data_IF_783642678177
#
_entry.id   IF_783642678177
#
_cell.length_a   1.000
_cell.length_b   1.000
_cell.length_c   1.000
_cell.angle_alpha   90.00
_cell.angle_beta   90.00
_cell.angle_gamma   90.00
#
_symmetry.space_group_name_H-M   'P 1'
#
loop_
_entity.id
_entity.type
_entity.pdbx_description
1 polymer ?
#
# COMPACT_ATOMS: atom_id res chain seq x y z
N UNK A 1 7.93 -14.47 -7.97
CA UNK A 1 6.84 -13.87 -8.06
C UNK A 1 7.06 -11.83 -7.68
N UNK A 2 5.89 -11.47 -8.68
CA UNK A 2 5.71 -9.84 -8.17
C UNK A 2 4.84 -9.78 -6.95
N UNK A 3 4.79 -9.21 -5.58
CA UNK A 3 4.28 -8.89 -4.68
C UNK A 3 3.54 -8.00 -5.04
N UNK A 4 3.72 -6.79 -5.52
CA UNK A 4 2.90 -5.60 -6.21
C UNK A 4 1.94 -6.02 -6.99
N UNK A 5 2.16 -7.25 -8.12
CA UNK A 5 1.61 -7.86 -8.70
C UNK A 5 0.34 -8.30 -8.56
N UNK A 6 0.47 -9.07 -7.06
CA UNK A 6 -0.49 -9.61 -6.48
C UNK A 6 -1.49 -8.67 -5.99
N UNK A 7 -0.97 -7.33 -5.57
CA UNK A 7 -1.55 -6.46 -4.53
C UNK A 7 -2.49 -5.75 -5.48
N UNK A 8 -1.77 -5.51 -6.62
CA UNK A 8 -3.27 -4.95 -7.54
C UNK A 8 -4.19 -5.86 -8.16
N UNK A 9 -3.95 -6.85 -8.69
CA UNK A 9 -5.02 -8.04 -9.00
C UNK A 9 -5.58 -8.28 -7.74
N UNK A 10 -5.57 -8.21 -6.57
CA UNK A 10 -6.39 -8.47 -5.60
C UNK A 10 -7.03 -7.05 -5.47
N UNK A 11 -6.78 -6.21 -5.11
CA UNK A 11 -7.24 -4.59 -5.52
C UNK A 11 -8.78 -4.63 -6.49
N UNK A 12 -7.85 -4.74 -7.48
CA UNK A 12 -8.60 -4.65 -8.54
C UNK A 12 -10.17 -5.44 -8.41
N UNK A 13 -9.91 -7.19 -7.62
CA UNK A 13 -11.35 -7.43 -7.68
C UNK A 13 -12.22 -7.89 -6.30
N UNK A 14 -11.36 -7.06 -5.22
CA UNK A 14 -11.74 -6.93 -3.76
C UNK A 14 -11.06 -5.98 -3.17
N UNK A 15 -11.38 -4.81 -3.10
CA UNK A 15 -10.38 -3.53 -2.89
C UNK A 15 -10.87 -3.34 -1.17
N UNK A 16 -11.53 -4.23 -0.50
CA UNK A 16 -11.95 -4.12 0.52
C UNK A 16 -11.09 -5.50 1.60
N UNK A 17 -10.30 -6.38 0.69
CA UNK A 17 -9.86 -7.58 1.45
C UNK A 17 -8.80 -7.02 2.39
N UNK A 18 -8.67 -7.67 3.15
CA UNK A 18 -7.69 -7.43 4.46
C UNK A 18 -6.79 -8.39 5.03
N UNK A 19 -6.99 -9.30 5.06
CA UNK A 19 -6.03 -10.93 4.95
C UNK A 19 -5.90 -11.78 3.98
N UNK A 20 -5.46 -11.85 3.05
CA UNK A 20 -5.42 -13.32 1.89
C UNK A 20 -4.80 -13.92 2.32
N UNK A 21 -4.76 -15.45 2.05
CA UNK A 21 -3.95 -16.47 1.72
C UNK A 21 -4.68 -17.79 0.85
N UNK A 22 -3.79 -18.33 0.88
CA UNK A 22 -4.44 -19.77 0.01
C UNK A 22 -5.34 -20.61 0.56
N UNK A 23 -6.22 -21.61 -0.10
CA UNK A 23 -6.85 -22.37 0.93
C UNK A 23 -6.10 -23.32 2.09
N UNK A 24 -4.76 -23.95 1.57
CA UNK A 24 -3.96 -24.78 2.37
C UNK A 24 -3.77 -23.84 3.40
N UNK A 25 -3.32 -22.79 3.60
CA UNK A 25 -2.38 -21.94 4.52
C UNK A 25 -3.89 -21.59 5.53
N UNK A 26 -4.89 -21.40 5.21
CA UNK A 26 -6.73 -21.13 5.78
C UNK A 26 -6.59 -22.63 6.62
N UNK A 27 -6.97 -23.89 6.02
CA UNK A 27 -7.51 -24.50 6.43
C UNK A 27 -5.92 -25.54 7.45
N UNK A 28 -4.47 -25.85 7.06
CA UNK A 28 -4.01 -26.13 7.79
C UNK A 28 -3.22 -25.64 9.10
N UNK A 29 -3.04 -23.62 8.37
CA UNK A 29 -2.18 -23.60 9.04
C UNK A 29 -2.91 -22.59 10.34
N UNK A 30 -3.93 -21.99 9.91
CA UNK A 30 -4.63 -20.69 10.83
C UNK A 30 -5.95 -21.78 10.97
N UNK A 31 -6.16 -22.55 11.09
CA UNK A 31 -7.62 -23.86 11.29
C UNK A 31 -9.09 -22.96 11.09
N UNK A 32 -9.10 -22.33 10.45
CA UNK A 32 -9.90 -21.54 9.30
C UNK A 32 -10.53 -22.09 8.46
N UNK A 33 -11.80 -22.49 7.71
CA UNK A 33 -12.05 -23.08 6.69
C UNK A 33 -13.12 -21.73 5.77
N UNK A 34 -12.82 -22.27 4.79
CA UNK A 34 -13.10 -21.50 3.71
C UNK A 34 -14.90 -21.78 3.45
N UNK A 35 -15.78 -20.70 3.53
CA UNK A 35 -16.79 -20.46 3.54
C UNK A 35 -17.52 -21.29 2.15
N UNK A 36 -18.65 -22.49 1.69
CA UNK A 36 -18.57 -22.50 0.75
C UNK A 36 -19.18 -21.93 -0.27
N UNK A 37 -19.11 -21.65 -1.36
CA UNK A 37 -19.80 -20.81 -2.10
C UNK A 37 -18.79 -19.11 -2.06
N UNK A 38 -17.43 -19.13 -1.67
CA UNK A 38 -16.90 -18.56 -1.53
C UNK A 38 -15.98 -18.26 -2.94
N UNK A 39 -16.28 -16.95 -3.41
CA UNK A 39 -15.25 -16.84 -4.20
C UNK A 39 -13.68 -16.73 -4.43
N UNK A 40 -12.85 -17.24 -4.71
CA UNK A 40 -11.24 -17.12 -4.63
C UNK A 40 -10.83 -15.86 -5.33
N UNK A 41 -10.12 -15.25 -5.12
CA UNK A 41 -9.35 -14.20 -5.86
C UNK A 41 -8.34 -14.98 -6.78
N UNK A 42 -8.21 -14.80 -8.22
CA UNK A 42 -7.46 -15.30 -9.01
C UNK A 42 -6.21 -13.97 -9.01
N UNK A 43 -5.24 -14.90 -9.01
CA UNK A 43 -3.37 -14.24 -8.93
C UNK A 43 -3.14 -15.43 -10.09
N UNK A 44 -1.89 -14.33 -10.60
CA UNK A 44 -0.65 -15.22 -11.74
C UNK A 44 0.09 -15.94 -10.88
N UNK A 45 0.28 -17.29 -11.28
CA UNK A 45 1.52 -18.18 -11.10
C UNK A 45 2.41 -18.07 -12.30
N UNK A 46 3.27 -17.43 -11.97
CA UNK A 46 4.46 -17.45 -13.11
C UNK A 46 5.95 -18.50 -12.87
N UNK A 47 5.51 -19.14 -11.64
CA UNK A 47 6.68 -20.10 -11.29
C UNK A 47 6.83 -21.39 -12.15
N UNK A 48 5.91 -21.48 -13.68
CA UNK A 48 6.54 -22.66 -14.07
C UNK A 48 6.46 -21.93 -15.47
N UNK A 49 6.49 -22.46 -17.15
CA UNK A 49 6.91 -22.11 -17.96
C UNK A 49 5.59 -22.00 -18.74
N UNK A 50 4.56 -22.01 -17.59
CA UNK A 50 2.86 -20.95 -18.28
C UNK A 50 2.43 -20.73 -17.14
N UNK A 51 2.24 -19.26 -17.38
CA UNK A 51 1.07 -18.95 -16.47
C UNK A 51 -0.57 -19.59 -16.31
N UNK A 52 -0.18 -19.99 -15.00
CA UNK A 52 -1.26 -20.30 -14.54
C UNK A 52 -1.95 -19.55 -13.25
N UNK A 53 -3.31 -19.64 -13.00
CA UNK A 53 -4.46 -18.90 -12.04
C UNK A 53 -3.94 -19.63 -10.71
N UNK A 54 -3.74 -19.24 -9.31
CA UNK A 54 -3.69 -19.42 -8.34
C UNK A 54 -4.90 -18.57 -7.95
N UNK A 55 -5.64 -19.47 -6.81
CA UNK A 55 -6.50 -18.52 -6.06
C UNK A 55 -6.38 -18.53 -4.51
N UNK A 56 -6.39 -17.10 -4.22
CA UNK A 56 -6.40 -16.84 -2.47
C UNK A 56 -7.75 -16.30 -2.55
N UNK A 57 -7.83 -16.61 -0.84
CA UNK A 57 -9.11 -16.22 -0.17
C UNK A 57 -8.95 -15.04 0.89
N UNK A 58 -10.17 -14.67 1.26
CA UNK A 58 -10.11 -13.16 2.41
C UNK A 58 -10.36 -13.88 3.43
N UNK A 59 -10.03 -13.44 4.62
CA UNK A 59 -10.51 -13.51 5.76
C UNK A 59 -12.37 -13.81 6.11
N UNK A 60 -12.55 -12.65 5.35
CA UNK A 60 -13.93 -12.77 5.68
C UNK A 60 -14.37 -13.87 5.28
N UNK A 61 -14.36 -14.51 4.00
CA UNK A 61 -14.46 -15.40 3.26
C UNK A 61 -14.42 -16.52 3.77
N UNK A 62 -13.65 -16.93 5.78
CA UNK A 62 -13.29 -17.54 6.09
C UNK A 62 -14.26 -17.63 7.48
N UNK A 63 -14.52 -19.01 8.43
CA UNK A 63 -15.00 -19.22 9.44
C UNK A 63 -13.86 -20.25 10.30
N UNK A 64 -13.83 -19.76 12.01
CA UNK A 64 -12.93 -20.23 12.61
C UNK A 64 -13.80 -21.75 13.01
N UNK A 65 -11.92 -22.63 12.94
CA UNK A 65 -13.07 -24.03 13.53
C UNK A 65 -12.45 -23.98 15.10
N UNK A 66 -12.42 -25.54 15.89
CA UNK A 66 -11.83 -25.51 16.77
C UNK A 66 -10.13 -24.95 16.95
N UNK A 67 -9.76 -24.50 17.77
CA UNK A 67 -8.54 -24.02 17.81
C UNK A 67 -7.82 -23.23 17.11
N UNK A 68 -8.98 -22.65 16.01
CA UNK A 68 -8.40 -21.55 14.82
C UNK A 68 -8.16 -20.66 15.21
N UNK A 69 -7.47 -19.82 14.82
CA UNK A 69 -6.28 -18.74 15.09
C UNK A 69 -7.66 -17.55 13.71
N UNK A 70 -6.91 -16.35 14.89
CA UNK A 70 -7.20 -15.23 13.66
C UNK A 70 -5.74 -14.25 13.37
N UNK A 71 -5.12 -14.28 12.43
CA UNK A 71 -4.24 -13.32 11.77
C UNK A 71 -4.23 -12.10 12.53
N UNK A 72 -3.14 -11.55 12.89
CA UNK A 72 -2.64 -10.73 13.32
C UNK A 72 -2.54 -9.52 12.55
N UNK A 73 -3.96 -8.59 12.26
CA UNK A 73 -3.40 -7.33 11.64
C UNK A 73 -3.20 -6.07 12.55
N UNK A 74 -2.37 -6.03 12.14
CA UNK A 74 -1.28 -4.14 13.35
C UNK A 74 -2.72 -2.90 12.55
N UNK A 75 -3.11 -2.65 13.94
CA UNK A 75 -3.71 -1.53 14.09
C UNK A 75 -2.62 -0.34 14.88
N UNK A 76 -2.97 0.74 14.82
CA UNK A 76 -2.27 1.48 15.67
C UNK A 76 -3.62 1.89 16.48
N UNK A 77 -2.99 2.18 17.74
CA UNK A 77 -3.95 2.13 18.94
C UNK A 77 -3.85 3.74 19.29
N UNK A 78 -4.83 4.00 19.70
CA UNK A 78 -4.56 5.36 20.39
C UNK A 78 -3.31 5.38 21.20
N UNK A 79 -3.06 5.20 21.84
CA UNK A 79 -1.85 4.71 22.92
C UNK A 79 -0.63 5.01 22.33
N UNK A 80 -0.37 4.52 21.17
CA UNK A 80 0.83 4.16 20.42
C UNK A 80 0.87 5.48 19.25
N UNK A 81 0.10 6.27 19.14
CA UNK A 81 0.31 7.83 18.92
C UNK A 81 1.41 8.71 18.94
N UNK A 82 1.38 8.26 20.53
CA UNK A 82 2.55 9.74 20.58
C UNK A 82 3.90 9.09 20.58
N UNK A 83 3.59 7.44 20.75
CA UNK A 83 5.13 6.65 20.52
C UNK A 83 5.95 6.65 19.32
N UNK A 84 5.01 6.97 18.32
CA UNK A 84 4.92 7.08 16.84
C UNK A 84 5.58 8.18 16.13
N UNK A 85 5.11 9.45 16.95
CA UNK A 85 5.35 10.82 16.45
C UNK A 85 6.24 11.18 17.00
N UNK A 86 6.83 10.44 18.48
CA UNK A 86 8.21 10.74 19.05
C UNK A 86 9.11 10.16 17.89
N UNK A 87 8.95 8.91 16.93
CA UNK A 87 9.63 8.02 16.71
C UNK A 87 9.88 8.76 15.36
N UNK A 88 8.81 9.03 14.54
CA UNK A 88 8.78 10.13 13.44
C UNK A 88 9.71 11.32 13.46
N UNK A 89 10.11 11.98 14.50
CA UNK A 89 10.40 13.23 15.02
C UNK A 89 12.28 12.89 14.87
N UNK A 90 12.51 11.25 16.14
CA UNK A 90 13.84 11.25 15.94
C UNK A 90 14.34 10.99 14.54
N UNK A 91 13.42 10.14 13.69
CA UNK A 91 14.17 9.35 12.84
C UNK A 91 14.51 10.29 11.25
N UNK A 92 13.74 11.16 11.63
CA UNK A 92 13.40 12.00 10.06
C UNK A 92 13.30 13.81 10.78
N UNK A 93 14.33 14.21 12.04
CA UNK A 93 14.16 15.27 12.41
C UNK A 93 12.72 16.67 12.25
N UNK A 94 11.50 15.78 12.51
CA UNK A 94 10.34 16.44 11.75
C UNK A 94 10.13 17.06 13.44
N UNK A 95 9.47 18.15 13.36
CA UNK A 95 8.77 18.49 14.55
C UNK A 95 7.48 17.83 14.70
N UNK A 96 6.87 16.76 14.27
CA UNK A 96 5.78 15.96 14.09
C UNK A 96 5.13 16.32 15.04
N UNK A 97 5.17 16.41 16.35
CA UNK A 97 4.60 17.04 17.49
C UNK A 97 3.25 18.75 17.55
N UNK A 98 4.07 19.51 16.62
CA UNK A 98 3.66 20.52 16.66
C UNK A 98 3.06 20.71 15.06
N UNK A 99 2.67 19.65 14.28
CA UNK A 99 1.73 19.29 12.54
C UNK A 99 0.24 19.20 13.41
N UNK A 100 -0.06 19.00 14.38
CA UNK A 100 -1.34 19.57 15.04
C UNK A 100 -2.09 18.15 14.66
N UNK A 101 -1.66 17.17 13.99
CA UNK A 101 -2.28 15.84 13.82
C UNK A 101 -1.17 14.50 13.72
N UNK A 102 -1.61 13.17 13.64
CA UNK A 102 -1.10 12.42 13.04
C UNK A 102 -1.40 12.34 11.67
N UNK A 103 -2.16 12.50 11.19
CA UNK A 103 -2.55 13.46 9.34
C UNK A 103 -1.59 14.24 8.98
N UNK A 104 -1.03 15.20 9.86
CA UNK A 104 -0.19 16.48 9.44
C UNK A 104 1.33 15.56 9.36
N UNK A 105 1.79 15.01 10.45
CA UNK A 105 3.10 14.69 10.43
C UNK A 105 3.07 13.44 9.84
N UNK A 106 2.43 12.44 9.12
CA UNK A 106 2.44 11.46 8.32
C UNK A 106 2.68 12.17 6.95
N UNK A 107 1.99 13.11 6.69
CA UNK A 107 2.05 13.89 5.03
C UNK A 107 3.41 14.89 5.19
N UNK A 108 4.10 14.99 6.11
CA UNK A 108 5.18 15.72 6.43
C UNK A 108 6.56 14.99 5.99
N UNK A 109 6.37 13.84 6.98
CA UNK A 109 7.23 12.60 6.79
C UNK A 109 6.71 12.17 5.13
N UNK A 110 5.74 12.13 4.88
CA UNK A 110 5.33 11.60 3.24
C UNK A 110 6.68 12.70 2.37
N UNK A 111 6.81 13.88 2.85
CA UNK A 111 7.33 14.90 1.82
C UNK A 111 8.73 15.03 2.36
N UNK A 112 9.11 14.84 3.32
CA UNK A 112 10.45 14.22 3.52
C UNK A 112 10.95 13.86 2.87
N UNK A 113 10.83 12.56 3.12
CA UNK A 113 10.71 10.90 2.56
C UNK A 113 11.21 11.04 1.20
N UNK A 114 10.19 11.71 0.26
CA UNK A 114 10.24 12.31 -0.83
C UNK A 114 11.76 12.91 -1.61
N UNK A 115 11.56 14.21 -0.68
CA UNK A 115 12.77 14.68 -1.38
C UNK A 115 13.87 14.41 -0.65
N UNK A 116 14.24 13.69 0.45
CA UNK A 116 15.60 13.00 0.33
C UNK A 116 16.18 11.62 -0.62
N UNK A 117 15.13 11.56 -1.82
CA UNK A 117 15.07 10.15 -2.52
C UNK A 117 14.81 10.93 -3.82
N UNK A 118 14.00 11.84 -4.05
CA UNK A 118 13.47 11.91 -5.36
C UNK A 118 15.08 12.32 -6.38
N UNK A 119 15.86 12.48 -6.15
CA UNK A 119 16.74 12.09 -7.47
C UNK A 119 17.25 11.52 -7.92
N UNK A 120 17.43 10.51 -7.00
CA UNK A 120 17.94 8.87 -6.88
C UNK A 120 15.99 8.04 -7.62
N UNK A 121 14.95 8.48 -7.60
CA UNK A 121 14.17 8.29 -8.22
C UNK A 121 13.68 8.21 -9.84
N UNK A 122 14.07 9.69 -10.41
CA UNK A 122 14.08 10.32 -11.21
C UNK A 122 15.30 9.45 -12.62
N UNK A 123 16.66 9.61 -11.61
CA UNK A 123 17.30 8.74 -12.56
C UNK A 123 17.00 7.13 -12.66
N UNK A 124 16.15 6.34 -11.72
CA UNK A 124 15.84 5.56 -12.30
C UNK A 124 14.26 5.27 -13.22
N UNK A 125 13.63 6.39 -13.17
CA UNK A 125 12.67 6.32 -13.79
C UNK A 125 13.44 7.18 -15.52
N UNK A 126 14.53 7.71 -15.38
CA UNK A 126 15.08 7.95 -16.90
C UNK A 126 15.14 6.42 -18.10
N UNK A 127 15.74 5.86 -17.43
CA UNK A 127 15.86 4.52 -18.19
C UNK A 127 14.43 3.84 -18.54
N UNK A 128 13.12 4.08 -18.13
CA UNK A 128 11.64 3.28 -18.64
C UNK A 128 10.72 4.70 -19.20
N UNK A 129 11.37 5.98 -19.72
CA UNK A 129 10.52 6.74 -20.04
C UNK A 129 11.01 6.71 -21.45
N UNK A 130 11.91 6.16 -22.27
CA UNK A 130 12.49 5.98 -23.44
C UNK A 130 11.18 4.75 -24.58
N UNK A 131 11.00 5.74 -25.12
CA UNK A 131 9.37 4.80 -26.38
C UNK A 131 8.03 5.44 -25.28
N UNK A 132 8.36 6.04 -24.42
CA UNK A 132 6.90 6.55 -23.32
C UNK A 132 6.52 7.94 -23.83
N UNK A 133 5.02 8.38 -23.25
CA UNK A 133 4.59 9.89 -23.10
C UNK A 133 5.50 10.32 -22.25
N UNK A 134 6.32 9.96 -21.34
CA UNK A 134 6.75 11.13 -20.55
C UNK A 134 8.01 11.25 -21.26
N UNK A 135 8.58 10.67 -22.41
CA UNK A 135 9.57 11.35 -22.89
C UNK A 135 9.70 12.47 -23.92
N UNK A 136 8.34 13.12 -23.80
CA UNK A 136 7.58 14.25 -24.60
C UNK A 136 7.70 15.19 -23.73
N UNK A 137 7.42 15.28 -22.63
CA UNK A 137 7.28 16.25 -21.37
C UNK A 137 8.66 16.93 -20.96
N UNK A 138 8.26 17.97 -20.49
CA UNK A 138 9.42 18.66 -19.53
C UNK A 138 9.93 18.07 -18.96
N UNK A 139 11.42 18.27 -18.38
CA UNK A 139 11.45 17.70 -16.97
C UNK A 139 11.21 18.48 -15.85
N UNK A 140 11.51 19.37 -15.55
CA UNK A 140 10.71 20.25 -14.21
C UNK A 140 9.25 20.00 -14.23
N UNK A 141 8.57 19.51 -15.38
CA UNK A 141 6.97 18.93 -15.08
C UNK A 141 7.48 17.55 -14.20
N UNK A 142 7.72 16.63 -15.37
CA UNK A 142 7.98 15.10 -14.47
C UNK A 142 8.07 15.27 -13.24
N UNK A 143 9.52 16.31 -12.75
CA UNK A 143 10.08 16.30 -11.77
C UNK A 143 8.93 16.56 -10.27
N UNK A 144 7.83 17.69 -11.18
CA UNK A 144 6.64 18.08 -10.20
C UNK A 144 5.61 16.97 -10.29
N UNK A 145 5.19 16.25 -10.89
CA UNK A 145 4.13 15.44 -11.16
C UNK A 145 4.21 14.09 -10.36
N UNK A 146 5.73 13.50 -10.52
CA UNK A 146 6.37 12.27 -9.83
C UNK A 146 6.45 12.65 -8.24
N UNK A 147 6.95 13.37 -7.99
CA UNK A 147 7.03 14.30 -6.86
C UNK A 147 5.32 14.10 -6.23
N UNK A 148 4.75 14.88 -6.45
CA UNK A 148 3.19 14.66 -6.17
C UNK A 148 3.28 13.29 -5.95
N UNK A 149 3.19 12.44 -6.47
CA UNK A 149 2.38 11.09 -7.17
C UNK A 149 3.00 10.53 -5.84
N UNK A 150 4.49 10.35 -5.71
CA UNK A 150 5.34 9.66 -4.60
C UNK A 150 4.86 10.41 -3.40
N UNK A 151 4.79 11.48 -2.88
CA UNK A 151 4.02 12.21 -1.61
C UNK A 151 2.71 11.09 -1.16
N UNK A 152 1.62 11.65 -2.56
CA UNK A 152 0.20 11.07 -1.96
C UNK A 152 0.42 9.86 -2.00
N UNK A 153 0.91 8.93 -3.17
CA UNK A 153 1.33 7.04 -2.15
C UNK A 153 1.92 6.86 -1.27
N UNK A 154 2.86 7.74 -0.85
CA UNK A 154 3.83 6.98 0.58
C UNK A 154 2.35 7.84 1.91
N UNK A 155 1.86 8.92 1.69
CA UNK A 155 0.87 9.36 2.93
C UNK A 155 0.02 8.31 2.52
N UNK A 156 -0.70 8.03 1.50
CA UNK A 156 -2.12 7.47 1.52
C UNK A 156 -1.24 6.14 1.95
N UNK A 157 -0.37 4.87 1.81
CA UNK A 157 -0.06 4.11 2.56
C UNK A 157 0.18 4.03 3.84
N UNK A 158 0.96 5.13 4.70
CA UNK A 158 0.77 5.15 5.60
C UNK A 158 -0.36 5.20 6.68
N UNK A 159 -1.35 6.33 6.32
CA UNK A 159 -2.43 6.88 6.35
C UNK A 159 -3.42 5.43 7.04
N UNK A 160 -3.17 4.45 5.67
CA UNK A 160 -4.26 3.70 5.88
C UNK A 160 -3.23 2.94 6.62
N UNK A 161 -2.44 2.58 6.60
CA UNK A 161 -2.07 1.55 7.72
C UNK A 161 -1.71 1.92 9.70
N UNK A 162 -2.40 3.34 9.66
CA UNK A 162 -2.66 4.47 10.94
C UNK A 162 -3.61 4.16 11.20
N UNK A 163 -4.66 3.53 10.28
CA UNK A 163 -6.26 3.03 10.05
C UNK A 163 -6.80 4.47 10.21
N UNK A 164 -6.26 5.95 9.67
CA UNK A 164 -6.64 6.90 9.03
C UNK A 164 -7.62 6.95 8.01
N UNK A 165 -8.64 7.25 7.53
CA UNK A 165 -9.02 7.71 5.94
C UNK A 165 -8.19 8.03 5.19
N UNK A 166 -7.62 8.19 4.41
CA UNK A 166 -6.51 8.47 3.68
C UNK A 166 -6.75 9.68 2.39
N UNK A 167 -8.23 9.56 2.20
CA UNK A 167 -9.09 10.28 1.53
C UNK A 167 -10.19 11.56 2.49
N UNK A 168 -9.93 11.79 3.10
CA UNK A 168 -10.19 12.90 4.25
C UNK A 168 -9.12 14.41 3.88
N UNK A 169 -7.87 13.93 2.65
CA UNK A 169 -7.25 15.00 2.63
C UNK A 169 -7.62 14.63 0.59
N UNK A 170 -8.53 13.87 0.23
CA UNK A 170 -8.17 14.01 -1.18
C UNK A 170 -8.38 15.36 -2.09
N UNK A 171 -8.88 16.50 -1.52
CA UNK A 171 -8.69 17.79 -1.96
C UNK A 171 -7.04 18.25 -2.08
N UNK A 172 -6.29 17.75 -1.75
CA UNK A 172 -5.21 18.02 -1.73
C UNK A 172 -3.63 17.02 -2.02
N UNK A 173 -4.62 15.81 -2.49
CA UNK A 173 -3.65 15.02 -3.04
C UNK A 173 -4.49 14.84 -4.58
N UNK A 174 -3.76 15.08 -5.87
CA UNK A 174 -3.66 15.08 -7.03
C UNK A 174 -2.95 13.83 -7.66
N UNK A 175 -3.94 13.04 -7.99
CA UNK A 175 -3.88 11.84 -9.02
C UNK A 175 -4.41 11.88 -10.33
N UNK A 176 -4.56 12.94 -10.70
CA UNK A 176 -5.57 13.40 -12.00
C UNK A 176 -4.63 12.90 -13.33
N UNK A 177 -3.36 13.00 -13.16
CA UNK A 177 -2.19 12.59 -14.28
C UNK A 177 -2.09 11.17 -14.84
N UNK A 178 -2.44 10.16 -13.32
CA UNK A 178 -1.98 8.99 -13.72
C UNK A 178 -3.40 7.66 -14.21
N UNK A 179 -4.01 8.88 -14.84
CA UNK A 179 -5.30 8.33 -15.77
C UNK A 179 -5.18 9.19 -17.20
N UNK A 180 -4.62 9.97 -17.55
CA UNK A 180 -4.03 10.45 -18.71
C UNK A 180 -2.89 10.09 -19.04
#
# INVERSE_FOLDING_TARGET
>A
RDPVMDQLLIHAQRPKATAWASLELWNEKMLRWVNRGAKGIALLDETMQKTRLRYVFDIQDTHKVKGGRTPYLWRLQEKQQEELLNHLEEVYGLEAKDTGSLSDALMATAKYMVEENLDEYLDGLTYVMEGTYLEELEEDTIRSEFRSLLTDSIYYTMASRCGLDPLERQEEMDFVHITD
#
